data_IF_970057159011
#
_entry.id   IF_970057159011
#
_cell.length_a   1.000
_cell.length_b   1.000
_cell.length_c   1.000
_cell.angle_alpha   90.00
_cell.angle_beta   90.00
_cell.angle_gamma   90.00
#
_symmetry.space_group_name_H-M   'P 1'
#
loop_
_entity.id
_entity.type
_entity.pdbx_description
1 polymer ?
#
# COMPACT_ATOMS: atom_id res chain seq x y z
N UNK A 1 -56.63 -10.50 -34.62
CA UNK A 1 -55.95 -11.66 -34.00
C UNK A 1 -54.82 -11.76 -33.86
N UNK A 2 -53.28 -11.37 -33.14
CA UNK A 2 -53.77 -12.96 -32.10
C UNK A 2 -52.96 -11.66 -30.51
N UNK A 3 -53.38 -12.69 -30.06
CA UNK A 3 -53.14 -12.11 -28.49
C UNK A 3 -52.58 -13.00 -27.86
N UNK A 4 -50.91 -13.51 -27.13
CA UNK A 4 -50.27 -14.66 -25.96
C UNK A 4 -48.73 -13.58 -26.19
N UNK A 5 -48.17 -12.50 -25.63
CA UNK A 5 -48.38 -12.68 -23.62
C UNK A 5 -47.44 -13.78 -23.51
N UNK A 6 -46.25 -13.18 -23.07
CA UNK A 6 -45.45 -13.84 -21.70
C UNK A 6 -44.16 -12.85 -21.90
N UNK A 7 -44.51 -11.80 -21.51
CA UNK A 7 -44.14 -11.20 -20.58
C UNK A 7 -43.47 -12.12 -19.15
N UNK A 8 -42.36 -12.42 -18.63
CA UNK A 8 -41.85 -12.99 -17.55
C UNK A 8 -40.09 -13.29 -17.69
N UNK A 9 -39.85 -12.71 -18.20
CA UNK A 9 -38.29 -12.20 -17.95
C UNK A 9 -37.86 -11.25 -16.79
N UNK A 10 -37.38 -12.52 -15.58
CA UNK A 10 -36.55 -11.92 -14.48
C UNK A 10 -35.38 -10.60 -14.65
N UNK A 11 -36.02 -9.41 -14.40
CA UNK A 11 -34.78 -8.60 -14.25
C UNK A 11 -33.53 -9.07 -13.72
N UNK A 12 -32.46 -8.34 -14.45
CA UNK A 12 -30.66 -9.33 -13.98
C UNK A 12 -30.52 -9.17 -12.50
N UNK A 13 -30.63 -10.30 -12.09
CA UNK A 13 -30.63 -10.22 -9.99
C UNK A 13 -29.29 -8.83 -10.46
N UNK A 14 -29.79 -7.82 -9.88
CA UNK A 14 -28.88 -6.83 -9.59
C UNK A 14 -28.10 -6.96 -8.08
N UNK A 15 -27.22 -7.67 -7.91
CA UNK A 15 -26.41 -8.33 -6.81
C UNK A 15 -25.88 -6.74 -6.67
N UNK A 16 -26.57 -6.27 -5.46
CA UNK A 16 -25.63 -4.80 -4.80
C UNK A 16 -24.42 -5.84 -4.66
N UNK A 17 -23.68 -5.78 -5.13
CA UNK A 17 -21.44 -5.84 -4.57
C UNK A 17 -22.41 -4.96 -3.22
N UNK A 18 -21.76 -5.49 -2.30
CA UNK A 18 -21.89 -4.83 -0.74
C UNK A 18 -20.61 -3.85 -0.41
N UNK A 19 -20.62 -3.07 -1.48
CA UNK A 19 -18.88 -2.48 -1.16
C UNK A 19 -18.75 -1.50 0.13
N UNK A 20 -17.79 -1.99 1.17
CA UNK A 20 -17.58 -1.30 1.85
C UNK A 20 -17.22 -0.34 2.05
N UNK A 21 -17.76 0.73 1.82
CA UNK A 21 -17.23 2.30 1.72
C UNK A 21 -16.39 2.98 3.03
N UNK A 22 -15.41 3.54 2.50
CA UNK A 22 -14.19 3.88 2.82
C UNK A 22 -14.26 5.33 3.43
N UNK A 23 -14.72 6.22 4.80
CA UNK A 23 -14.88 6.97 4.94
C UNK A 23 -13.86 7.90 5.72
N UNK A 24 -12.88 9.02 5.00
CA UNK A 24 -12.08 9.23 5.73
C UNK A 24 -12.27 10.83 5.86
N UNK A 25 -11.39 11.57 6.56
CA UNK A 25 -11.11 12.82 6.78
C UNK A 25 -9.76 13.52 6.93
N UNK A 26 -9.93 14.66 6.25
CA UNK A 26 -8.75 14.96 5.51
C UNK A 26 -8.37 16.57 6.53
N UNK A 27 -7.16 16.41 6.89
CA UNK A 27 -7.22 17.77 7.70
C UNK A 27 -6.91 18.95 6.88
N UNK A 28 -6.91 20.45 7.07
CA UNK A 28 -6.05 21.49 6.48
C UNK A 28 -4.46 20.97 6.24
N UNK A 29 -3.86 20.83 4.95
CA UNK A 29 -2.44 20.97 4.32
C UNK A 29 -2.28 19.67 4.19
N UNK A 30 -3.59 18.70 4.54
CA UNK A 30 -3.03 17.01 4.35
C UNK A 30 -3.05 16.48 3.09
N UNK A 31 -2.09 15.68 3.03
CA UNK A 31 -2.29 14.94 1.33
C UNK A 31 -2.69 13.30 1.52
N UNK A 32 -3.30 13.21 0.16
CA UNK A 32 -3.28 11.40 0.41
C UNK A 32 -3.58 11.56 -1.34
N UNK A 33 -2.76 9.98 -1.42
CA UNK A 33 -2.50 9.75 -2.49
C UNK A 33 -3.25 8.46 -2.84
N UNK A 34 -4.28 8.72 -4.33
CA UNK A 34 -5.19 7.37 -4.61
C UNK A 34 -4.83 7.16 -6.18
N UNK A 35 -4.97 5.71 -6.15
CA UNK A 35 -4.53 5.29 -7.54
C UNK A 35 -3.89 6.02 -8.49
N UNK A 36 -2.79 6.86 -7.63
CA UNK A 36 -1.94 7.49 -8.76
C UNK A 36 -2.21 9.13 -8.73
N UNK A 37 -3.30 9.55 -8.43
CA UNK A 37 -3.86 11.02 -8.07
C UNK A 37 -2.43 11.45 -6.75
N UNK A 38 -2.65 12.43 -6.88
CA UNK A 38 -2.16 13.12 -5.62
C UNK A 38 -3.66 14.32 -4.66
N UNK A 39 -4.15 14.15 -3.82
CA UNK A 39 -4.90 14.80 -3.01
C UNK A 39 -4.55 15.76 -2.21
N UNK A 40 -4.11 17.45 -2.49
CA UNK A 40 -3.93 17.84 -0.88
C UNK A 40 -5.42 18.87 -0.38
N UNK A 41 -5.96 18.49 0.22
CA UNK A 41 -6.63 19.60 1.23
C UNK A 41 -6.32 20.64 1.30
N UNK A 42 -6.31 22.29 0.70
CA UNK A 42 -5.79 23.07 0.69
C UNK A 42 -6.66 24.30 1.58
N UNK A 43 -7.75 23.75 1.62
CA UNK A 43 -8.71 24.55 3.09
C UNK A 43 -8.88 23.78 4.30
N UNK A 44 -10.34 24.26 4.84
CA UNK A 44 -10.49 23.54 5.79
C UNK A 44 -10.80 22.34 5.95
N UNK A 45 -11.47 21.41 6.83
CA UNK A 45 -11.30 19.85 7.05
C UNK A 45 -12.55 19.21 5.95
N UNK A 46 -11.89 18.36 5.46
CA UNK A 46 -12.80 17.67 4.28
C UNK A 46 -12.96 16.18 4.81
N UNK A 47 -14.41 15.84 4.25
CA UNK A 47 -15.02 14.30 4.64
C UNK A 47 -15.00 13.68 3.26
N UNK A 48 -13.97 12.68 2.81
CA UNK A 48 -13.74 12.21 1.44
C UNK A 48 -14.76 11.14 1.76
N UNK A 49 -15.21 10.37 1.13
CA UNK A 49 -16.15 8.78 1.08
C UNK A 49 -15.92 7.91 0.31
N UNK A 50 -15.19 7.03 0.06
CA UNK A 50 -14.41 6.01 -1.23
C UNK A 50 -15.84 5.02 -1.57
N UNK A 51 -16.52 4.78 -2.25
CA UNK A 51 -18.20 4.10 -2.84
C UNK A 51 -17.38 2.92 -3.26
N UNK A 52 -16.11 2.85 -3.82
CA UNK A 52 -15.48 1.83 -4.57
C UNK A 52 -13.91 1.28 -3.82
N UNK A 53 -13.45 0.02 -4.02
CA UNK A 53 -12.11 -0.71 -3.72
C UNK A 53 -11.27 0.81 -4.87
N UNK A 54 -9.97 1.20 -3.80
CA UNK A 54 -9.33 2.30 -4.46
C UNK A 54 -7.67 1.69 -3.64
N UNK A 55 -6.26 2.02 -4.04
CA UNK A 55 -5.18 2.00 -3.21
C UNK A 55 -5.13 3.59 -3.05
N UNK A 56 -4.47 3.38 -1.93
CA UNK A 56 -4.91 4.55 -0.75
C UNK A 56 -3.56 4.49 -0.14
N UNK A 57 -2.87 5.72 0.24
CA UNK A 57 -2.17 6.19 1.14
C UNK A 57 -2.09 7.49 1.84
N UNK A 58 -1.79 7.73 2.88
CA UNK A 58 -1.43 9.47 3.39
C UNK A 58 -0.14 9.59 3.05
N UNK A 59 0.18 11.02 2.83
CA UNK A 59 1.93 11.61 2.89
C UNK A 59 2.43 11.31 4.12
N UNK A 60 1.92 11.30 5.39
CA UNK A 60 2.11 11.19 6.56
C UNK A 60 3.03 9.62 6.83
N UNK A 61 2.24 8.44 5.73
CA UNK A 61 2.92 7.17 6.27
C UNK A 61 3.55 6.78 5.07
N UNK A 62 3.97 7.56 3.69
CA UNK A 62 5.15 7.39 3.06
C UNK A 62 6.24 7.77 3.65
N UNK A 63 7.38 7.59 3.04
CA UNK A 63 8.36 8.56 2.63
C UNK A 63 9.17 8.65 1.24
N UNK A 64 10.06 9.89 1.60
CA UNK A 64 10.32 10.41 0.27
C UNK A 64 11.57 10.06 -0.75
N UNK A 65 11.96 9.81 -1.72
CA UNK A 65 13.36 9.71 -2.65
C UNK A 65 13.96 9.95 -1.74
N UNK A 66 14.35 10.96 -1.28
CA UNK A 66 15.28 11.38 -0.55
C UNK A 66 15.29 11.08 1.05
N UNK A 67 14.66 10.37 1.08
CA UNK A 67 15.28 9.78 2.91
C UNK A 67 14.97 8.31 2.37
N UNK A 68 15.19 7.44 1.26
CA UNK A 68 15.22 6.15 0.84
C UNK A 68 16.72 6.15 0.67
N UNK A 69 17.75 6.42 1.96
CA UNK A 69 19.14 6.26 1.58
C UNK A 69 19.68 5.09 1.59
N UNK A 70 18.54 3.67 2.89
CA UNK A 70 19.76 2.72 3.28
C UNK A 70 18.59 1.92 2.69
N UNK A 71 19.43 0.52 2.72
CA UNK A 71 18.59 -0.37 2.20
C UNK A 71 17.18 -0.88 2.57
N UNK A 72 16.91 -0.88 3.84
CA UNK A 72 15.52 -1.12 4.27
C UNK A 72 14.73 0.08 3.90
N UNK A 73 15.05 1.34 3.88
CA UNK A 73 14.77 2.62 3.43
C UNK A 73 14.03 2.28 2.10
N UNK A 74 14.90 2.04 1.11
CA UNK A 74 14.48 1.59 0.09
C UNK A 74 13.36 -0.16 -0.58
N UNK A 75 13.58 -0.80 0.52
CA UNK A 75 12.32 -1.43 0.14
C UNK A 75 11.21 -0.74 1.04
N UNK A 76 10.99 0.11 1.54
CA UNK A 76 9.80 0.69 2.20
C UNK A 76 9.47 1.72 0.95
N UNK A 77 10.37 2.52 0.54
CA UNK A 77 9.95 2.83 -1.25
C UNK A 77 9.55 2.10 -2.31
N UNK A 78 9.75 0.59 -2.60
CA UNK A 78 9.12 -0.01 -3.22
C UNK A 78 8.08 -0.78 -3.10
N UNK A 79 7.82 -1.28 -1.57
CA UNK A 79 6.27 -1.33 -1.33
C UNK A 79 5.25 -0.40 -1.11
N UNK A 80 5.72 0.92 -0.82
CA UNK A 80 4.93 2.10 -0.97
C UNK A 80 4.48 2.21 -2.16
N UNK A 81 5.31 2.14 -3.39
CA UNK A 81 4.69 1.98 -5.15
C UNK A 81 3.77 0.63 -4.97
N UNK A 82 4.45 -0.40 -4.28
CA UNK A 82 3.70 -1.50 -4.55
C UNK A 82 2.21 -1.33 -4.14
N UNK A 83 1.87 -0.91 -2.85
CA UNK A 83 0.35 -0.11 -2.55
C UNK A 83 -0.28 0.74 -3.44
N UNK A 84 0.69 1.79 -3.93
CA UNK A 84 -0.36 2.45 -4.81
C UNK A 84 -0.54 2.31 -6.37
N UNK A 85 0.14 1.39 -6.99
CA UNK A 85 0.36 0.71 -8.46
C UNK A 85 -0.62 -0.20 -8.96
N UNK A 86 -1.16 -0.65 -10.23
CA UNK A 86 -1.81 -1.11 -10.64
C UNK A 86 -1.19 -2.36 -10.75
N UNK A 87 -0.38 -1.93 -11.83
CA UNK A 87 0.47 -3.03 -12.03
C UNK A 87 2.66 -2.74 -11.29
N UNK A 88 2.61 -3.75 -9.81
CA UNK A 88 3.80 -3.32 -9.79
C UNK A 88 5.08 -3.86 -9.99
N UNK A 89 5.37 -4.45 -11.21
CA UNK A 89 6.41 -5.36 -11.70
C UNK A 89 7.43 -5.24 -11.46
N UNK A 90 7.95 -3.79 -11.98
CA UNK A 90 9.37 -3.23 -11.72
C UNK A 90 9.86 -3.08 -10.00
N UNK A 91 8.54 -3.03 -9.81
CA UNK A 91 9.14 -2.65 -7.63
C UNK A 91 8.86 -3.84 -7.31
N UNK A 92 8.15 -4.48 -7.51
CA UNK A 92 9.11 -6.87 -6.89
C UNK A 92 9.65 -7.20 -7.27
N UNK A 93 10.49 -6.64 -8.87
CA UNK A 93 11.52 -7.37 -9.18
C UNK A 93 12.70 -6.29 -8.37
N UNK A 94 12.59 -4.86 -8.15
CA UNK A 94 13.79 -4.21 -6.88
C UNK A 94 13.59 -4.47 -5.89
N UNK A 95 12.20 -4.82 -4.87
CA UNK A 95 12.38 -5.47 -3.64
C UNK A 95 13.09 -6.64 -3.70
N UNK A 96 12.75 -7.44 -4.79
CA UNK A 96 13.51 -8.90 -4.44
C UNK A 96 15.02 -8.96 -4.88
N UNK A 97 15.53 -7.95 -5.61
CA UNK A 97 16.71 -7.63 -5.29
C UNK A 97 17.52 -6.95 -4.24
N UNK A 98 16.75 -5.87 -3.58
CA UNK A 98 16.94 -5.82 -2.62
C UNK A 98 16.77 -6.28 -1.17
N UNK A 99 15.98 -7.17 -1.37
CA UNK A 99 15.86 -8.40 -0.23
C UNK A 99 16.99 -8.91 -0.06
N UNK A 100 17.85 -9.52 -1.10
CA UNK A 100 18.82 -10.69 -1.18
C UNK A 100 19.98 -9.43 -0.93
N UNK A 101 20.30 -8.39 -1.10
CA UNK A 101 21.74 -7.36 -0.75
C UNK A 101 21.08 -7.71 0.89
N UNK A 102 19.76 -7.43 1.37
CA UNK A 102 19.93 -7.20 3.06
C UNK A 102 20.06 -8.37 3.63
N UNK A 103 19.77 -9.44 2.88
CA UNK A 103 19.90 -10.90 3.64
C UNK A 103 21.47 -11.06 3.47
N UNK A 104 22.39 -11.04 2.70
CA UNK A 104 23.94 -10.44 2.36
C UNK A 104 24.69 -9.94 3.79
N UNK A 105 23.57 -8.90 4.21
CA UNK A 105 24.26 -7.69 4.81
C UNK A 105 23.82 -8.28 6.26
N UNK A 106 22.69 -8.17 6.72
CA UNK A 106 21.84 -8.49 7.90
C UNK A 106 21.10 -9.92 7.83
N UNK A 107 21.71 -11.09 7.49
CA UNK A 107 21.51 -12.53 7.55
C UNK A 107 20.07 -12.36 8.77
N UNK A 108 20.09 -11.75 9.68
CA UNK A 108 19.09 -11.79 10.94
C UNK A 108 17.78 -11.61 10.75
N UNK A 109 17.35 -10.53 10.01
CA UNK A 109 16.30 -9.75 9.52
C UNK A 109 15.57 -11.19 8.54
N UNK A 110 16.60 -12.17 7.92
CA UNK A 110 15.23 -13.31 7.12
C UNK A 110 13.97 -13.47 7.84
N UNK A 111 13.22 -13.64 9.11
CA UNK A 111 12.02 -13.58 9.27
C UNK A 111 11.06 -12.69 8.72
N UNK A 112 11.71 -11.22 8.91
CA UNK A 112 10.68 -9.87 8.48
C UNK A 112 10.56 -10.08 7.06
N UNK A 113 12.03 -10.30 6.19
CA UNK A 113 11.79 -10.39 4.81
C UNK A 113 10.74 -11.77 4.38
N UNK A 114 10.80 -12.80 4.88
CA UNK A 114 10.09 -13.73 4.42
C UNK A 114 8.68 -13.53 4.73
N UNK A 115 8.27 -13.07 6.18
CA UNK A 115 6.59 -12.44 6.32
C UNK A 115 6.21 -11.68 5.27
N UNK A 116 7.00 -10.33 4.90
CA UNK A 116 7.39 -9.32 3.52
C UNK A 116 6.73 -10.37 2.13
N UNK A 117 7.01 -11.17 2.01
CA UNK A 117 7.01 -11.71 0.97
C UNK A 117 6.01 -12.40 0.86
N UNK A 118 5.25 -12.96 2.08
CA UNK A 118 4.37 -13.67 2.17
C UNK A 118 2.80 -13.39 2.28
N UNK A 119 2.95 -11.86 2.86
CA UNK A 119 2.39 -10.63 2.85
C UNK A 119 1.93 -10.15 1.46
N UNK A 120 2.92 -10.36 0.74
CA UNK A 120 2.79 -9.70 -0.93
C UNK A 120 1.78 -10.97 -1.47
N UNK A 121 2.22 -12.30 -1.85
CA UNK A 121 1.60 -13.10 -2.00
C UNK A 121 0.12 -13.38 -2.06
N UNK A 122 0.09 -13.23 -0.75
CA UNK A 122 -1.15 -12.48 -0.29
C UNK A 122 -1.98 -11.81 -0.88
N UNK A 123 -1.36 -10.53 -1.05
CA UNK A 123 -1.94 -9.20 -1.75
C UNK A 123 -2.31 -8.36 -0.76
N UNK A 124 -1.45 -8.63 0.72
CA UNK A 124 -1.92 -7.64 1.67
C UNK A 124 -0.64 -6.87 1.40
N UNK A 125 -1.08 -6.23 0.47
CA UNK A 125 0.77 -4.94 0.74
C UNK A 125 0.53 -3.56 1.30
N UNK A 126 -0.78 -3.72 2.32
CA UNK A 126 -1.02 -2.32 3.27
C UNK A 126 -0.16 -2.77 4.19
N UNK A 127 -0.30 -4.37 4.31
CA UNK A 127 0.37 -4.86 5.68
C UNK A 127 1.71 -5.12 5.23
N UNK A 128 1.80 -5.42 4.44
CA UNK A 128 3.65 -5.72 3.84
C UNK A 128 4.43 -4.41 4.15
N UNK A 129 3.80 -3.02 3.55
CA UNK A 129 4.18 -1.92 3.62
C UNK A 129 4.24 -1.50 4.97
N UNK A 130 3.26 -1.80 6.23
CA UNK A 130 3.78 -1.63 7.86
C UNK A 130 4.88 -2.12 8.17
N UNK A 131 4.58 -3.80 7.72
CA UNK A 131 5.81 -4.69 7.88
C UNK A 131 7.48 -4.03 7.67
N UNK A 132 7.29 -3.03 6.44
CA UNK A 132 8.78 -2.86 5.56
C UNK A 132 9.13 -1.78 6.17
N UNK A 133 8.06 -0.43 7.09
CA UNK A 133 8.71 0.26 8.13
C UNK A 133 9.40 -0.30 9.54
N UNK A 134 8.51 -1.18 9.88
CA UNK A 134 9.33 -1.83 10.81
C UNK A 134 10.67 -2.16 10.70
N UNK A 135 10.68 -2.82 9.95
CA UNK A 135 12.07 -3.22 9.39
C UNK A 135 13.21 -2.19 9.09
N UNK A 136 12.98 -0.72 8.74
CA UNK A 136 13.51 0.05 8.63
C UNK A 136 13.82 0.59 10.18
N UNK A 137 13.04 0.26 10.63
CA UNK A 137 13.26 1.03 12.10
C UNK A 137 14.36 0.20 13.06
N UNK A 138 14.58 -1.05 12.88
CA UNK A 138 15.17 -2.22 12.72
C UNK A 138 16.61 -1.97 12.79
N UNK A 139 16.80 -1.84 11.71
CA UNK A 139 18.03 -1.15 10.89
C UNK A 139 18.34 -0.11 11.33
N UNK A 140 17.63 1.12 11.82
CA UNK A 140 18.11 2.18 12.01
C UNK A 140 18.52 1.77 13.60
N UNK A 141 17.95 1.02 14.61
CA UNK A 141 18.14 0.58 15.80
C UNK A 141 19.54 0.20 15.89
N UNK A 142 19.74 -1.07 14.79
CA UNK A 142 21.27 -1.57 14.51
C UNK A 142 22.44 -0.76 14.41
N UNK A 143 22.19 0.29 13.75
CA UNK A 143 23.49 0.85 13.29
C UNK A 143 23.26 2.13 14.88
N UNK A 144 22.50 2.46 15.99
CA UNK A 144 22.96 3.46 16.95
C UNK A 144 23.04 2.37 17.73
N UNK A 145 23.49 1.30 17.71
CA UNK A 145 24.18 0.14 18.61
C UNK A 145 25.48 0.20 18.62
N UNK A 146 26.06 0.18 17.19
CA UNK A 146 27.10 -0.40 16.37
C UNK A 146 27.37 1.29 16.92
N UNK A 147 27.27 2.42 16.88
CA UNK A 147 27.98 3.54 16.90
C UNK A 147 28.48 3.64 18.25
N UNK A 148 27.90 3.63 19.60
CA UNK A 148 27.71 3.23 20.99
C UNK A 148 28.57 2.59 21.67
N UNK A 149 28.99 1.39 20.85
CA UNK A 149 30.17 0.88 21.26
C UNK A 149 31.23 0.85 20.46
#
# INVERSE_FOLDING_TARGET
MSKWLRSDLPAPNSERVRTVALKLTIKPGETVYINGAEICNAGSSASLVLKNHCRILRESEMISESDAVSPCSKIVLALQQIVLKENPFEELNELSRLAVQILQTMPSVAPQILEIQQLLSEKKTHIAFKKGKALMALEAEGFRRAKAG
#
